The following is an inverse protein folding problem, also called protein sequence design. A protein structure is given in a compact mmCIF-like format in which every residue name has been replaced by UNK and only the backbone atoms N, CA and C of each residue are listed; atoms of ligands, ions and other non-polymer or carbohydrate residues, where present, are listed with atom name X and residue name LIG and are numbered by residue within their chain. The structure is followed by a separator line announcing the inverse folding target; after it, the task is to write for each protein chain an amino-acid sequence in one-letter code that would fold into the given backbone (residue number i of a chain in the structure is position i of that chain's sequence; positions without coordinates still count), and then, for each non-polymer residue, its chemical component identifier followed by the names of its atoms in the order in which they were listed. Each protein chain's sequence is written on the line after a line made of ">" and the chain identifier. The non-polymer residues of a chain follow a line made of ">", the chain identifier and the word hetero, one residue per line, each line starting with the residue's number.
data_IF_417456311703
#
_entry.id   IF_417456311703
#
_cell.length_a   1.000
_cell.length_b   1.000
_cell.length_c   1.000
_cell.angle_alpha   90.00
_cell.angle_beta   90.00
_cell.angle_gamma   90.00
#
_symmetry.space_group_name_H-M   'P 1'
#
loop_
_entity.id
_entity.type
_entity.pdbx_description
1 polymer ?
#
# COMPACT_ATOMS: atom_id res chain seq x y z
N UNK A 1 -19.09 -21.11 -3.42
CA UNK A 1 -17.57 -21.10 -3.37
C UNK A 1 -17.20 -19.56 -3.56
N UNK A 2 -16.73 -19.03 -2.11
CA UNK A 2 -16.31 -17.23 -2.41
C UNK A 2 -14.99 -17.70 -3.11
N UNK A 3 -14.35 -16.52 -4.42
CA UNK A 3 -13.22 -16.72 -4.42
C UNK A 3 -11.82 -16.66 -3.67
N UNK A 4 -11.09 -17.42 -4.20
CA UNK A 4 -9.73 -17.58 -3.60
C UNK A 4 -9.02 -16.45 -2.55
N UNK A 5 -9.10 -16.65 -1.38
CA UNK A 5 -7.48 -15.79 -0.77
C UNK A 5 -7.09 -15.47 -1.81
N UNK A 6 -6.35 -14.32 -2.13
CA UNK A 6 -5.45 -13.92 -2.56
C UNK A 6 -4.28 -13.85 -1.70
N UNK A 7 -3.08 -14.68 -1.92
CA UNK A 7 -2.51 -15.09 -0.79
C UNK A 7 -1.25 -13.71 -0.37
N UNK A 8 -1.07 -13.55 0.52
CA UNK A 8 -0.51 -12.56 1.14
C UNK A 8 0.64 -11.83 0.43
N UNK A 9 0.63 -11.14 0.19
CA UNK A 9 1.50 -10.50 -0.69
C UNK A 9 2.51 -9.45 -0.22
N UNK A 10 3.82 -9.00 -0.04
CA UNK A 10 5.17 -8.13 0.25
C UNK A 10 4.89 -7.21 -0.57
N UNK A 11 4.47 -7.35 -1.91
CA UNK A 11 4.82 -5.87 -2.80
C UNK A 11 3.29 -6.29 -4.07
N UNK A 12 2.65 -5.25 -4.51
CA UNK A 12 1.68 -5.42 -5.31
C UNK A 12 1.95 -4.28 -6.43
N UNK A 13 1.81 -4.51 -7.87
CA UNK A 13 1.78 -3.80 -8.83
C UNK A 13 0.25 -3.56 -9.11
N UNK A 14 -0.66 -2.44 -8.93
CA UNK A 14 -1.88 -2.21 -9.58
C UNK A 14 -1.91 -1.28 -10.42
N UNK A 15 -3.08 -1.37 -11.01
CA UNK A 15 -3.43 -0.29 -12.28
C UNK A 15 -3.93 1.00 -11.20
N UNK A 16 -3.74 2.12 -12.23
CA UNK A 16 -3.53 3.60 -11.92
C UNK A 16 -5.63 3.94 -11.37
N UNK A 17 -5.75 4.17 -10.02
CA UNK A 17 -6.72 4.05 -10.17
C UNK A 17 -6.96 5.19 -8.06
N UNK A 18 -8.12 5.07 -7.50
CA UNK A 18 -8.37 5.56 -6.42
C UNK A 18 -8.17 4.33 -5.27
N UNK A 19 -7.16 3.79 -5.02
CA UNK A 19 -7.22 2.80 -4.07
C UNK A 19 -6.96 3.46 -2.63
N UNK A 20 -7.35 2.92 -1.70
CA UNK A 20 -7.84 2.83 -0.32
C UNK A 20 -7.31 1.79 0.72
N UNK A 21 -6.26 2.46 1.01
CA UNK A 21 -4.91 1.38 2.27
C UNK A 21 -5.65 1.65 3.21
N UNK A 22 -6.06 0.89 4.09
CA UNK A 22 -7.15 0.62 5.29
C UNK A 22 -5.47 0.24 6.30
N UNK A 23 -5.25 1.80 7.44
CA UNK A 23 -4.79 0.87 8.40
C UNK A 23 -5.14 0.18 9.20
N UNK A 24 -4.13 -0.77 10.07
CA UNK A 24 -4.99 -1.76 11.22
C UNK A 24 -5.07 -1.02 12.36
N UNK A 25 -4.29 0.39 13.05
CA UNK A 25 -4.52 0.82 13.75
C UNK A 25 -5.09 2.00 13.77
N UNK A 26 -6.38 2.60 14.54
CA UNK A 26 -6.85 4.07 14.46
C UNK A 26 -5.52 5.11 15.12
N UNK A 27 -5.75 6.61 14.65
CA UNK A 27 -4.83 7.17 15.47
C UNK A 27 -4.77 8.49 13.99
N UNK A 28 -3.67 9.11 14.12
CA UNK A 28 -3.03 9.98 13.58
C UNK A 28 -1.96 9.63 12.20
N UNK A 29 -2.22 9.95 11.13
CA UNK A 29 -1.41 9.39 9.69
C UNK A 29 -0.78 10.48 9.39
N UNK A 30 0.34 10.07 8.31
CA UNK A 30 1.49 11.04 7.66
C UNK A 30 1.34 10.88 6.46
N UNK A 31 1.56 11.99 5.49
CA UNK A 31 2.17 11.79 3.91
C UNK A 31 3.03 12.17 3.82
N UNK A 32 4.12 11.77 3.45
CA UNK A 32 5.14 12.56 2.87
C UNK A 32 5.49 12.36 1.53
N UNK A 33 5.57 13.08 0.51
CA UNK A 33 5.55 12.91 -0.95
C UNK A 33 6.51 13.51 -1.63
N UNK A 34 7.71 12.36 -2.17
CA UNK A 34 9.22 12.53 -3.07
C UNK A 34 8.84 12.63 -4.39
N UNK A 35 9.30 13.80 -4.94
CA UNK A 35 9.37 13.41 -6.49
C UNK A 35 10.26 12.68 -6.98
N UNK A 36 10.31 11.78 -7.65
CA UNK A 36 11.38 10.61 -8.16
C UNK A 36 12.37 11.28 -9.42
N UNK A 37 12.13 12.57 -9.62
CA UNK A 37 12.77 13.15 -10.84
C UNK A 37 12.93 12.43 -12.79
N UNK A 38 11.70 11.77 -12.19
CA UNK A 38 12.14 10.68 -13.70
C UNK A 38 10.23 10.71 -14.27
N UNK A 39 9.37 11.45 -13.56
CA UNK A 39 7.87 11.91 -14.03
C UNK A 39 7.28 10.78 -13.11
N UNK A 40 7.83 10.27 -12.15
CA UNK A 40 7.42 9.48 -10.99
C UNK A 40 6.73 10.23 -9.73
N UNK A 41 6.41 9.58 -8.89
CA UNK A 41 6.17 10.09 -7.81
C UNK A 41 6.08 8.91 -6.33
N UNK A 42 6.94 8.97 -5.68
CA UNK A 42 7.06 7.84 -4.17
C UNK A 42 6.07 8.69 -3.16
N UNK A 43 5.11 8.31 -2.75
CA UNK A 43 4.62 8.31 -1.49
C UNK A 43 4.79 7.84 -0.35
N UNK A 44 5.04 8.36 0.91
CA UNK A 44 5.17 7.20 2.04
C UNK A 44 4.04 7.93 3.18
N UNK A 45 3.37 7.11 3.11
CA UNK A 45 1.98 7.04 4.42
C UNK A 45 2.57 6.38 5.64
N UNK A 46 2.42 7.29 6.66
CA UNK A 46 2.92 6.77 8.35
C UNK A 46 2.04 6.58 8.96
N UNK A 47 1.56 5.56 9.18
CA UNK A 47 0.85 5.21 10.42
C UNK A 47 0.76 4.83 11.93
N UNK A 48 0.43 5.06 12.86
CA UNK A 48 0.43 4.59 14.25
C UNK A 48 0.79 3.25 14.24
N UNK A 49 1.66 3.11 15.68
CA UNK A 49 2.12 1.50 15.63
C UNK A 49 2.88 1.11 14.87
N UNK A 50 4.11 1.86 14.24
CA UNK A 50 5.38 1.80 13.75
C UNK A 50 4.27 0.69 11.76
N UNK A 51 3.48 0.78 11.80
CA UNK A 51 2.84 0.79 10.82
C UNK A 51 3.02 1.71 9.11
N UNK A 52 3.61 1.61 7.97
CA UNK A 52 3.79 2.48 7.20
C UNK A 52 3.48 2.18 5.45
N UNK A 53 3.02 2.57 5.16
CA UNK A 53 2.82 1.76 3.59
C UNK A 53 3.87 3.29 2.14
N UNK A 54 4.05 2.68 1.26
CA UNK A 54 4.52 3.33 0.04
C UNK A 54 4.18 3.11 -1.05
N UNK A 55 3.95 4.39 -1.87
CA UNK A 55 3.11 4.11 -3.34
C UNK A 55 4.01 4.76 -4.21
N UNK A 56 4.88 4.02 -4.88
CA UNK A 56 5.10 4.10 -6.23
C UNK A 56 4.51 4.54 -7.23
N UNK A 57 4.42 5.33 -7.98
CA UNK A 57 3.66 5.90 -9.28
C UNK A 57 4.77 5.57 -9.94
N UNK A 58 4.68 4.96 -11.06
CA UNK A 58 5.23 5.29 -12.70
C UNK A 58 5.07 5.43 -13.75
N UNK A 59 5.98 5.96 -14.66
CA UNK A 59 5.48 6.55 -15.21
C UNK A 59 4.76 6.01 -16.46
N UNK A 60 4.50 4.91 -16.47
CA UNK A 60 3.25 4.15 -17.19
C UNK A 60 2.56 3.95 -16.63
N UNK A 61 2.26 5.10 -15.30
CA UNK A 61 0.76 5.01 -14.72
C UNK A 61 0.36 4.12 -13.52
N UNK A 62 1.43 3.00 -13.73
CA UNK A 62 1.08 1.67 -12.39
C UNK A 62 1.73 2.31 -11.40
N UNK A 63 0.59 1.49 -10.61
CA UNK A 63 1.26 1.92 -8.62
C UNK A 63 1.83 0.89 -8.03
N UNK A 64 2.99 0.64 -7.22
CA UNK A 64 3.65 -0.35 -7.14
C UNK A 64 3.53 0.23 -5.38
N UNK A 65 2.71 -0.80 -4.31
CA UNK A 65 2.80 -0.56 -3.33
C UNK A 65 3.05 -1.47 -2.26
N UNK A 66 3.72 -1.10 -1.28
CA UNK A 66 4.46 -1.83 -0.03
C UNK A 66 3.80 -1.71 0.94
N UNK A 67 3.51 -2.51 2.12
CA UNK A 67 3.37 -1.69 3.32
C UNK A 67 4.51 -2.80 4.42
N UNK A 68 4.61 -2.04 5.68
CA UNK A 68 5.59 -2.03 6.44
C UNK A 68 5.24 -1.93 7.84
N UNK A 69 5.81 -2.40 8.92
CA UNK A 69 5.70 -2.59 10.75
C UNK A 69 6.74 -2.47 11.31
N UNK A 70 7.02 -1.32 11.79
CA UNK A 70 8.82 -1.12 12.38
C UNK A 70 9.91 -1.13 11.03
N UNK A 71 9.56 -0.58 9.86
CA UNK A 71 10.46 -0.79 8.82
C UNK A 71 11.06 -2.09 7.95
N UNK A 72 10.07 -2.79 8.66
CA UNK A 72 10.02 -4.53 7.74
C UNK A 72 9.02 -4.40 7.23
N UNK A 73 9.19 -5.38 5.60
CA UNK A 73 8.56 -5.55 4.48
C UNK A 73 7.06 -6.50 5.63
N UNK A 74 5.79 -6.19 5.31
CA UNK A 74 4.87 -6.51 5.44
C UNK A 74 3.91 -7.33 4.69
N UNK A 75 3.39 -8.40 5.01
CA UNK A 75 2.28 -9.14 4.24
C UNK A 75 1.07 -7.95 3.59
N UNK A 76 0.09 -8.28 2.73
CA UNK A 76 -1.23 -7.09 2.70
C UNK A 76 -2.03 -8.22 1.79
N UNK A 77 -3.32 -8.03 1.96
CA UNK A 77 -4.27 -8.67 0.99
C UNK A 77 -4.61 -7.28 0.27
N UNK A 78 -5.63 -7.52 -0.68
CA UNK A 78 -5.89 -6.83 -2.01
C UNK A 78 -7.37 -7.34 -2.66
N UNK A 79 -8.37 -6.55 -2.39
CA UNK A 79 -9.53 -6.53 -2.77
C UNK A 79 -9.56 -5.66 -4.39
N UNK A 80 -9.68 -6.24 -5.27
CA UNK A 80 -9.57 -5.37 -7.10
C UNK A 80 -10.89 -4.91 -7.02
N UNK A 81 -12.05 -5.37 -6.34
CA UNK A 81 -13.51 -5.05 -6.36
C UNK A 81 -13.90 -3.98 -5.82
N UNK A 82 -13.09 -4.09 -4.69
CA UNK A 82 -13.45 -2.70 -3.66
C UNK A 82 -12.55 -1.46 -3.93
N UNK A 83 -11.64 -1.98 -4.84
CA UNK A 83 -9.85 -1.11 -4.53
C UNK A 83 -9.12 -0.71 -3.63
N UNK A 84 -9.26 -1.96 -2.02
CA UNK A 84 -8.72 -1.71 -0.75
C UNK A 84 -7.26 -2.95 -0.93
N UNK A 85 -6.51 -2.31 0.04
CA UNK A 85 -5.75 -3.10 0.56
C UNK A 85 -5.35 -3.00 2.25
N UNK A 86 -5.21 -4.11 2.45
CA UNK A 86 -4.78 -4.16 3.82
C UNK A 86 -3.89 -4.70 4.69
N UNK A 87 -3.75 -4.10 5.67
CA UNK A 87 -2.18 -5.57 6.52
C UNK A 87 -2.59 -6.42 7.52
N UNK A 88 -1.79 -7.82 7.22
CA UNK A 88 -2.61 -9.26 7.22
C UNK A 88 -1.67 -9.14 9.10
N UNK A 89 -2.37 -9.49 9.65
CA UNK A 89 -2.31 -9.53 11.40
C UNK A 89 -1.81 -11.31 11.02
N UNK A 90 -0.20 -11.35 11.68
CA UNK A 90 0.61 -13.06 11.66
C UNK A 90 0.05 -13.70 12.66
#
# INVERSE_FOLDING_TARGET
>A
MPPSADAAAESANLPQGDWYIVPPVEGEWKVEATPDGRGGQHLRMLYPAGYAATVYMRADGRLRVRLYRDNRPHPMEIDHDRLHIWFVDE
#
